data_IF_148051099768
#
_entry.id   IF_148051099768
#
_cell.length_a   1.000
_cell.length_b   1.000
_cell.length_c   1.000
_cell.angle_alpha   90.00
_cell.angle_beta   90.00
_cell.angle_gamma   90.00
#
_symmetry.space_group_name_H-M   'P 1'
#
loop_
_entity.id
_entity.type
_entity.pdbx_description
1 polymer ?
#
# COMPACT_ATOMS: atom_id res chain seq x y z
N UNK A 1 4.92 8.78 17.41
CA UNK A 1 5.28 7.16 16.05
C UNK A 1 6.18 6.79 15.34
N UNK A 2 7.25 8.24 15.48
CA UNK A 2 8.63 7.74 15.19
C UNK A 2 9.46 6.88 16.04
N UNK A 3 9.56 6.76 16.85
CA UNK A 3 9.83 5.74 18.07
C UNK A 3 9.44 4.58 18.15
N UNK A 4 8.45 3.81 17.26
CA UNK A 4 7.57 3.07 17.00
C UNK A 4 6.35 2.63 18.41
N UNK A 5 6.38 3.75 19.66
CA UNK A 5 5.26 3.85 20.79
C UNK A 5 3.85 4.19 20.31
N UNK A 6 3.83 4.75 19.18
CA UNK A 6 2.46 4.99 18.93
C UNK A 6 2.50 4.37 17.47
N UNK A 7 1.79 3.48 16.80
CA UNK A 7 1.00 3.00 15.77
C UNK A 7 -0.25 4.03 14.89
N UNK A 8 -0.25 4.07 14.06
CA UNK A 8 -1.38 5.06 13.61
C UNK A 8 -1.63 4.10 12.28
N UNK A 9 -3.03 3.87 11.99
CA UNK A 9 -3.23 3.88 10.51
C UNK A 9 -4.04 4.62 9.30
N UNK A 10 -4.65 4.57 8.70
CA UNK A 10 -5.78 5.46 7.94
C UNK A 10 -6.48 4.42 7.31
N UNK A 11 -8.14 4.93 7.52
CA UNK A 11 -9.17 4.43 7.51
C UNK A 11 -10.07 4.84 6.45
N UNK A 12 -9.87 4.69 5.06
CA UNK A 12 -10.33 5.16 3.35
C UNK A 12 -11.39 4.61 2.84
N UNK A 13 -11.18 3.06 3.22
CA UNK A 13 -12.38 2.15 2.18
C UNK A 13 -13.55 1.80 3.14
N UNK A 14 -14.33 1.37 2.33
CA UNK A 14 -15.96 1.28 3.17
C UNK A 14 -16.38 0.00 2.17
N UNK A 15 -16.88 -0.53 2.60
CA UNK A 15 -17.61 -1.72 2.15
C UNK A 15 -18.38 -0.90 0.39
N UNK A 16 -19.24 -0.02 0.34
CA UNK A 16 -19.53 0.18 -0.81
C UNK A 16 -18.47 1.80 -1.51
N UNK A 17 -17.33 1.61 -1.40
CA UNK A 17 -16.11 3.07 -1.32
C UNK A 17 -14.85 2.21 -1.66
N UNK A 18 -14.43 1.89 -2.49
CA UNK A 18 -12.87 1.42 -2.62
C UNK A 18 -12.13 2.42 -3.37
N UNK A 19 -12.25 1.85 -4.98
CA UNK A 19 -11.59 2.45 -6.29
C UNK A 19 -12.18 3.90 -6.12
N UNK A 20 -13.57 3.75 -5.64
CA UNK A 20 -14.21 5.42 -6.02
C UNK A 20 -14.19 6.02 -4.64
N UNK A 21 -13.02 6.67 -3.91
CA UNK A 21 -12.69 7.44 -3.10
C UNK A 21 -13.57 8.48 -2.75
N UNK A 22 -14.32 8.90 -3.64
CA UNK A 22 -15.54 10.17 -3.30
C UNK A 22 -16.31 9.41 -3.08
N UNK A 23 -16.99 8.11 -3.22
CA UNK A 23 -18.27 7.56 -2.73
C UNK A 23 -17.97 7.24 -1.42
N UNK A 24 -17.16 7.54 -0.58
CA UNK A 24 -17.36 7.77 1.11
C UNK A 24 -18.06 7.95 1.67
N UNK A 25 -19.13 7.28 2.51
CA UNK A 25 -20.29 7.15 3.30
C UNK A 25 -20.41 7.45 4.83
N UNK A 26 -19.49 7.07 5.25
CA UNK A 26 -18.58 7.68 6.42
C UNK A 26 -18.18 6.68 7.52
N UNK A 27 -17.96 5.15 6.87
CA UNK A 27 -17.50 4.11 7.22
C UNK A 27 -15.93 3.15 6.96
N UNK A 28 -14.95 3.90 7.58
CA UNK A 28 -13.69 3.28 7.37
C UNK A 28 -13.36 2.20 7.72
N UNK A 29 -12.66 0.81 6.89
CA UNK A 29 -12.15 0.21 7.05
C UNK A 29 -10.78 -0.52 7.48
N UNK A 30 -10.16 -1.12 7.90
CA UNK A 30 -8.69 -1.15 7.39
C UNK A 30 -8.02 -0.43 8.93
N UNK A 31 -7.74 -1.22 9.39
CA UNK A 31 -6.59 -0.59 10.70
C UNK A 31 -5.41 -1.82 11.20
N UNK A 32 -4.19 -1.68 11.22
CA UNK A 32 -3.96 -2.47 12.11
C UNK A 32 -3.81 -2.33 13.68
N UNK A 33 -2.92 -2.94 14.48
CA UNK A 33 -2.44 -2.55 15.78
C UNK A 33 -2.88 -1.30 15.76
N UNK A 34 -3.24 -0.15 16.12
CA UNK A 34 -3.06 1.18 16.05
C UNK A 34 -3.60 2.00 16.78
N UNK A 35 -2.67 2.91 17.64
CA UNK A 35 -3.15 3.65 18.74
C UNK A 35 -4.09 5.00 18.08
N UNK A 36 -3.69 5.25 17.06
CA UNK A 36 -4.74 6.52 15.91
C UNK A 36 -4.64 5.72 15.21
N UNK A 37 -6.27 6.75 14.34
CA UNK A 37 -6.59 6.20 12.82
C UNK A 37 -6.91 7.62 12.45
N UNK A 38 -6.62 7.87 11.46
CA UNK A 38 -7.44 8.78 10.36
C UNK A 38 -8.25 8.17 9.54
N UNK A 39 -9.50 9.15 10.46
CA UNK A 39 -10.63 8.57 10.09
C UNK A 39 -10.98 9.60 8.91
N UNK A 40 -11.49 9.21 7.24
CA UNK A 40 -12.06 9.51 6.74
C UNK A 40 -13.91 9.85 6.63
N UNK A 41 -14.12 11.29 6.63
CA UNK A 41 -15.42 11.45 7.22
C UNK A 41 -16.04 12.51 6.27
N UNK A 42 -17.43 12.89 5.75
CA UNK A 42 -18.45 13.42 4.83
C UNK A 42 -18.74 14.58 6.02
N UNK A 43 -18.28 15.37 6.25
CA UNK A 43 -18.68 16.76 7.12
C UNK A 43 -19.42 17.81 6.42
N UNK A 44 -19.51 17.74 5.04
CA UNK A 44 -20.20 18.67 4.01
C UNK A 44 -21.06 18.17 3.11
N UNK A 45 -22.21 17.10 3.11
CA UNK A 45 -22.97 16.92 2.37
C UNK A 45 -24.09 17.73 1.44
N UNK A 46 -23.57 19.03 1.23
CA UNK A 46 -24.45 19.88 0.27
C UNK A 46 -22.77 20.63 -0.33
N UNK A 47 -22.15 20.05 -0.26
CA UNK A 47 -20.61 20.67 -0.89
C UNK A 47 -20.92 20.07 -2.68
N UNK A 48 -20.32 21.12 -3.14
CA UNK A 48 -20.78 20.95 -4.60
C UNK A 48 -20.56 19.70 -5.65
N UNK A 49 -19.09 19.10 -4.90
CA UNK A 49 -19.13 17.45 -4.96
C UNK A 49 -18.62 16.90 -4.00
N UNK A 50 -18.77 15.50 -3.91
CA UNK A 50 -18.38 14.62 -2.59
C UNK A 50 -17.24 14.74 -1.78
N UNK A 51 -16.42 15.22 -3.00
CA UNK A 51 -14.68 15.57 -2.54
C UNK A 51 -14.37 16.43 -2.10
N UNK A 52 -15.52 17.67 -2.10
CA UNK A 52 -15.42 18.80 -1.23
C UNK A 52 -15.95 18.79 -0.13
N UNK A 53 -16.51 17.89 0.39
CA UNK A 53 -17.18 17.65 1.10
C UNK A 53 -16.70 16.70 2.46
N UNK A 54 -15.14 16.31 2.55
CA UNK A 54 -14.54 15.51 3.08
C UNK A 54 -13.55 15.81 3.98
N UNK A 55 -13.59 15.48 5.19
CA UNK A 55 -12.56 16.15 6.22
C UNK A 55 -11.98 14.65 7.22
N UNK A 56 -10.64 14.90 7.34
CA UNK A 56 -9.83 13.94 8.21
C UNK A 56 -9.61 14.11 9.60
N UNK A 57 -10.36 13.08 10.58
CA UNK A 57 -10.35 13.11 12.15
C UNK A 57 -9.21 11.98 12.37
N UNK A 58 -8.54 12.37 13.34
CA UNK A 58 -7.48 11.77 14.71
C UNK A 58 -8.54 10.56 15.53
N UNK A 59 -8.71 9.42 15.85
CA UNK A 59 -9.65 8.64 16.28
C UNK A 59 -8.91 7.83 17.24
N UNK A 60 -8.55 7.88 18.50
CA UNK A 60 -7.41 7.31 19.22
C UNK A 60 -8.24 6.06 19.70
N UNK A 61 -7.55 5.56 20.38
CA UNK A 61 -7.89 3.91 20.44
C UNK A 61 -8.57 3.73 21.97
N UNK A 62 -9.85 3.22 22.01
CA UNK A 62 -10.03 3.46 23.34
C UNK A 62 -11.34 4.73 23.45
N UNK A 63 -12.01 5.73 22.57
CA UNK A 63 -12.64 6.49 21.90
C UNK A 63 -13.69 5.78 22.14
N UNK A 64 -14.68 6.00 22.69
CA UNK A 64 -16.31 5.64 22.57
C UNK A 64 -16.68 5.48 21.39
N UNK A 65 -17.49 4.50 21.11
CA UNK A 65 -18.26 4.42 20.07
C UNK A 65 -17.36 3.46 18.77
N UNK A 66 -15.57 3.88 18.67
CA UNK A 66 -14.85 2.91 18.00
C UNK A 66 -14.44 1.51 18.29
N UNK A 67 -14.56 0.66 17.46
CA UNK A 67 -14.66 -0.38 17.77
C UNK A 67 -13.68 -0.78 17.06
N UNK A 68 -12.58 -2.00 16.85
CA UNK A 68 -12.14 -2.61 16.02
C UNK A 68 -12.52 -4.23 16.11
N UNK A 69 -12.81 -4.55 14.92
CA UNK A 69 -13.49 -5.90 14.72
C UNK A 69 -12.02 -7.17 14.70
N UNK A 70 -12.83 -8.46 14.57
CA UNK A 70 -12.06 -9.49 14.14
C UNK A 70 -10.65 -8.80 13.34
N UNK A 71 -9.69 -9.58 13.49
CA UNK A 71 -8.61 -9.97 12.41
C UNK A 71 -9.20 -11.16 11.89
N UNK A 72 -8.70 -9.77 9.82
CA UNK A 72 -9.36 -10.74 8.84
C UNK A 72 -8.25 -12.05 8.63
N UNK A 73 -8.97 -13.17 7.89
CA UNK A 73 -8.14 -13.92 7.42
C UNK A 73 -7.85 -13.48 5.99
N UNK A 74 -6.84 -13.79 5.42
CA UNK A 74 -6.14 -13.12 4.55
C UNK A 74 -4.99 -14.27 3.97
N UNK A 75 -5.12 -14.72 2.59
CA UNK A 75 -3.92 -15.33 1.67
C UNK A 75 -2.51 -15.25 1.76
N UNK A 76 -2.44 -14.25 1.91
CA UNK A 76 -1.06 -13.72 2.65
C UNK A 76 -0.81 -12.35 3.33
N UNK A 77 0.30 -12.10 3.70
CA UNK A 77 0.68 -10.99 4.87
C UNK A 77 0.07 -11.47 6.36
N UNK A 78 0.19 -12.66 6.40
CA UNK A 78 -0.28 -13.10 7.65
C UNK A 78 0.09 -12.37 9.11
N UNK A 79 1.63 -11.57 9.22
CA UNK A 79 1.55 -11.03 10.02
C UNK A 79 1.29 -9.42 10.15
N UNK A 80 0.52 -8.74 9.50
CA UNK A 80 -0.23 -7.45 9.51
C UNK A 80 -1.45 -8.20 10.16
N UNK A 81 -2.09 -7.35 11.13
CA UNK A 81 -3.54 -7.37 11.80
C UNK A 81 -4.16 -6.58 11.36
N UNK A 82 -4.66 -6.90 9.91
CA UNK A 82 -5.43 -6.36 9.12
C UNK A 82 -7.27 -6.39 9.85
N UNK A 83 -7.76 -5.66 10.03
CA UNK A 83 -8.89 -5.26 10.83
C UNK A 83 -10.38 -4.48 10.15
N UNK A 84 -11.63 -5.25 10.57
CA UNK A 84 -12.47 -3.82 10.32
C UNK A 84 -12.50 -3.40 11.19
N UNK A 85 -13.06 -1.72 11.06
CA UNK A 85 -13.08 -0.75 11.73
C UNK A 85 -14.65 -0.32 11.54
N UNK A 86 -15.33 -0.31 13.33
CA UNK A 86 -16.58 0.54 13.26
C UNK A 86 -16.82 2.22 14.17
N UNK A 87 -17.34 2.88 13.81
CA UNK A 87 -17.67 4.03 14.49
C UNK A 87 -18.90 4.22 14.53
N UNK A 88 -19.41 3.92 15.94
CA UNK A 88 -21.00 3.83 16.15
C UNK A 88 -21.35 4.99 17.02
N UNK A 89 -21.58 6.46 16.91
CA UNK A 89 -21.88 7.74 17.57
C UNK A 89 -20.53 7.96 18.05
N UNK A 90 -19.53 7.90 17.70
CA UNK A 90 -18.40 8.54 18.13
C UNK A 90 -18.21 10.16 18.25
N UNK A 91 -17.89 10.84 19.16
CA UNK A 91 -17.83 11.76 19.51
C UNK A 91 -16.29 12.54 20.17
N UNK A 92 -15.59 13.40 18.75
CA UNK A 92 -14.60 13.66 19.05
C UNK A 92 -14.50 15.33 19.44
N UNK A 93 -13.42 15.82 19.92
CA UNK A 93 -13.13 17.24 20.08
C UNK A 93 -12.96 17.84 18.57
N UNK A 94 -13.05 19.40 18.66
CA UNK A 94 -12.85 19.86 17.58
C UNK A 94 -11.35 19.82 17.14
N UNK A 95 -10.01 19.66 18.36
CA UNK A 95 -8.85 19.42 17.50
C UNK A 95 -8.32 18.17 17.20
N UNK A 96 -9.34 17.21 17.32
CA UNK A 96 -9.17 16.00 16.87
C UNK A 96 -9.39 15.68 15.02
N UNK A 97 -9.77 17.08 14.46
CA UNK A 97 -9.96 17.46 12.96
C UNK A 97 -7.96 17.54 12.37
N UNK A 98 -7.82 16.88 11.38
CA UNK A 98 -6.15 16.85 11.04
C UNK A 98 -6.38 17.54 9.49
N UNK A 99 -5.77 18.97 9.51
CA UNK A 99 -5.68 19.73 8.58
C UNK A 99 -7.13 20.61 8.98
N UNK A 100 -7.33 21.26 7.86
CA UNK A 100 -9.08 22.01 7.87
C UNK A 100 -10.10 21.42 7.15
N UNK A 101 -11.27 22.22 7.73
CA UNK A 101 -12.49 21.60 7.24
C UNK A 101 -12.74 21.58 5.71
N UNK A 102 -12.97 20.43 5.58
CA UNK A 102 -13.52 19.99 3.82
C UNK A 102 -12.42 19.91 2.64
N UNK A 103 -11.27 19.99 3.18
CA UNK A 103 -10.10 19.78 2.53
C UNK A 103 -9.22 18.49 2.60
N UNK A 104 -9.66 17.67 3.50
CA UNK A 104 -9.67 16.05 3.67
C UNK A 104 -9.38 15.38 2.08
N UNK A 105 -10.20 15.07 1.13
CA UNK A 105 -9.66 14.58 -0.01
C UNK A 105 -8.75 15.20 -0.62
N UNK A 106 -8.26 16.92 -1.09
CA UNK A 106 -6.97 17.37 -1.09
C UNK A 106 -5.65 16.94 -0.55
N UNK A 107 -5.84 16.35 0.72
CA UNK A 107 -4.70 16.08 1.31
C UNK A 107 -4.62 14.81 1.21
N UNK A 108 -5.31 13.68 0.85
CA UNK A 108 -5.10 12.51 0.62
C UNK A 108 -4.76 12.16 -0.88
N UNK A 109 -5.30 13.00 -1.93
CA UNK A 109 -4.52 13.53 -3.24
C UNK A 109 -3.31 13.41 -2.85
N UNK A 110 -3.05 14.46 -2.02
CA UNK A 110 -1.42 14.84 -2.33
C UNK A 110 -0.11 13.93 -1.79
N UNK A 111 -0.69 13.25 -0.79
CA UNK A 111 0.20 12.27 -0.06
C UNK A 111 0.17 10.64 -1.08
N UNK A 112 -0.90 10.24 -1.89
CA UNK A 112 -0.93 9.09 -2.71
C UNK A 112 -0.08 8.91 -3.81
N UNK A 113 0.62 9.79 -3.64
CA UNK A 113 2.09 9.87 -4.81
C UNK A 113 3.10 9.08 -4.11
N UNK A 114 3.26 9.01 -2.90
CA UNK A 114 4.28 8.79 -1.58
C UNK A 114 3.72 7.50 -1.69
N UNK A 115 2.48 7.15 -0.67
CA UNK A 115 1.92 5.59 -0.70
C UNK A 115 2.30 4.86 -1.72
N UNK A 116 1.83 5.20 -3.27
CA UNK A 116 1.99 4.71 -4.13
C UNK A 116 3.77 4.03 -4.19
N UNK A 117 4.05 4.89 -4.56
CA UNK A 117 5.84 5.29 -4.04
C UNK A 117 6.53 4.08 -3.54
N UNK A 118 6.13 3.99 -2.08
CA UNK A 118 6.64 2.97 -1.00
C UNK A 118 6.58 1.47 -1.21
N UNK A 119 4.99 1.20 -1.67
CA UNK A 119 4.26 0.12 -2.18
C UNK A 119 5.26 -0.72 -3.87
N UNK A 120 5.44 0.35 -4.49
CA UNK A 120 6.39 -0.03 -5.30
C UNK A 120 7.68 -0.80 -5.01
N UNK A 121 8.42 0.02 -4.35
CA UNK A 121 9.94 0.09 -3.47
C UNK A 121 9.92 -1.37 -2.97
N UNK A 122 8.60 -1.46 -1.83
CA UNK A 122 8.43 -2.88 -1.66
C UNK A 122 8.67 -4.12 -2.70
N UNK A 123 7.65 -3.78 -3.38
CA UNK A 123 7.63 -4.70 -4.42
C UNK A 123 8.60 -5.28 -5.50
N UNK A 124 9.34 -4.65 -5.83
CA UNK A 124 10.47 -4.30 -6.60
C UNK A 124 12.12 -5.13 -5.69
N UNK A 125 11.77 -4.78 -4.63
CA UNK A 125 12.57 -5.63 -3.63
C UNK A 125 12.51 -7.02 -3.05
N UNK A 126 11.17 -7.46 -3.26
CA UNK A 126 10.36 -8.91 -3.39
C UNK A 126 11.04 -9.66 -4.52
N UNK A 127 10.89 -8.99 -5.68
CA UNK A 127 11.39 -9.25 -6.91
C UNK A 127 13.04 -9.86 -6.90
N UNK A 128 13.62 -8.93 -6.68
CA UNK A 128 14.96 -9.19 -6.33
C UNK A 128 15.33 -10.39 -5.58
N UNK A 129 14.64 -10.30 -4.14
CA UNK A 129 14.38 -11.40 -2.95
C UNK A 129 14.47 -12.92 -3.89
N UNK A 130 13.33 -13.16 -4.77
CA UNK A 130 12.67 -14.08 -5.34
C UNK A 130 13.49 -14.92 -6.19
N UNK A 131 14.31 -13.53 -6.92
CA UNK A 131 15.30 -14.14 -8.36
C UNK A 131 16.38 -14.75 -7.25
N UNK A 132 16.98 -14.21 -6.30
CA UNK A 132 18.04 -14.61 -5.73
C UNK A 132 17.63 -16.22 -5.39
N UNK A 133 16.14 -16.05 -4.57
CA UNK A 133 16.02 -17.54 -4.03
C UNK A 133 15.63 -18.25 -5.18
N UNK A 134 15.39 -18.28 -6.33
CA UNK A 134 15.01 -19.07 -6.98
C UNK A 134 16.03 -19.30 -8.17
N UNK A 135 17.77 -18.55 -7.99
CA UNK A 135 18.78 -18.75 -8.71
C UNK A 135 19.73 -19.41 -7.50
N UNK A 136 19.75 -19.68 -6.71
CA UNK A 136 19.82 -20.80 -5.55
C UNK A 136 19.62 -21.71 -5.86
N UNK A 137 17.96 -22.17 -6.33
CA UNK A 137 17.48 -23.05 -5.92
C UNK A 137 18.28 -24.21 -7.50
N UNK A 138 18.13 -23.60 -8.76
CA UNK A 138 18.24 -23.52 -9.68
C UNK A 138 20.14 -23.95 -9.72
N UNK A 139 20.95 -23.51 -9.20
CA UNK A 139 22.38 -23.99 -8.96
C UNK A 139 22.38 -25.11 -8.35
N UNK A 140 21.48 -25.37 -7.23
CA UNK A 140 21.56 -26.40 -6.38
C UNK A 140 20.70 -28.14 -6.95
N UNK A 141 19.90 -27.78 -7.69
CA UNK A 141 18.91 -28.33 -8.29
C UNK A 141 19.51 -29.65 -9.09
N UNK A 142 19.76 -30.83 -9.07
CA UNK A 142 20.66 -31.57 -10.18
C UNK A 142 19.21 -32.29 -10.52
N UNK A 143 19.29 -32.64 -12.30
CA UNK A 143 18.52 -33.27 -13.02
C UNK A 143 19.20 -33.33 -14.33
N UNK A 144 18.60 -34.19 -15.35
CA UNK A 144 19.54 -35.01 -16.31
C UNK A 144 21.29 -34.73 -16.26
N UNK A 145 21.72 -35.31 -15.04
CA UNK A 145 22.96 -35.61 -15.27
C UNK A 145 23.88 -34.24 -14.62
N UNK A 146 23.40 -33.23 -14.44
CA UNK A 146 23.73 -31.45 -14.23
C UNK A 146 22.92 -30.49 -13.55
N UNK A 147 23.45 -29.62 -13.14
CA UNK A 147 22.01 -28.62 -12.35
C UNK A 147 21.05 -27.81 -13.62
N UNK A 148 20.04 -27.81 -12.88
CA UNK A 148 19.35 -27.04 -13.75
C UNK A 148 19.63 -25.94 -14.46
N UNK A 149 20.32 -25.29 -13.64
CA UNK A 149 21.07 -24.16 -14.44
C UNK A 149 21.57 -24.27 -15.51
N UNK A 150 22.03 -25.39 -16.06
CA UNK A 150 23.00 -25.62 -16.90
C UNK A 150 21.87 -25.83 -18.34
N UNK A 151 20.28 -25.71 -18.22
CA UNK A 151 19.41 -26.07 -19.13
C UNK A 151 19.20 -24.72 -19.52
N UNK A 152 19.12 -24.03 -20.97
CA UNK A 152 19.84 -23.11 -21.49
C UNK A 152 18.09 -22.19 -21.52
N UNK A 153 17.01 -22.97 -21.66
CA UNK A 153 15.41 -22.44 -21.04
C UNK A 153 15.72 -22.34 -19.62
N UNK A 154 16.18 -22.28 -19.19
CA UNK A 154 15.89 -22.12 -17.40
C UNK A 154 17.43 -20.66 -17.86
N UNK A 155 18.10 -20.69 -18.29
CA UNK A 155 19.16 -19.51 -18.54
C UNK A 155 18.71 -18.67 -18.87
N UNK A 156 18.15 -18.79 -20.20
CA UNK A 156 16.91 -17.37 -20.95
C UNK A 156 16.08 -17.34 -20.07
N UNK A 157 15.49 -17.70 -19.08
CA UNK A 157 14.39 -17.11 -17.98
C UNK A 157 14.90 -16.48 -17.34
N UNK A 158 15.66 -16.98 -16.81
CA UNK A 158 16.11 -16.25 -15.55
C UNK A 158 17.08 -14.75 -16.17
N UNK A 159 17.55 -14.75 -17.33
CA UNK A 159 18.12 -13.27 -17.98
C UNK A 159 17.02 -12.35 -18.32
N UNK A 160 15.85 -12.75 -18.91
CA UNK A 160 14.71 -11.92 -18.86
C UNK A 160 13.98 -11.53 -17.40
N UNK A 161 13.98 -12.23 -16.49
CA UNK A 161 13.64 -11.58 -15.05
C UNK A 161 14.69 -11.05 -14.54
N UNK A 162 15.74 -11.55 -14.56
CA UNK A 162 16.86 -10.29 -14.00
C UNK A 162 16.70 -8.70 -15.34
N UNK A 163 16.69 -9.01 -16.63
CA UNK A 163 16.35 -7.60 -16.98
C UNK A 163 15.59 -7.00 -16.65
N UNK A 164 14.08 -7.26 -16.57
CA UNK A 164 12.72 -7.09 -16.08
C UNK A 164 13.27 -6.44 -14.62
N UNK A 165 13.69 -7.09 -13.49
CA UNK A 165 14.09 -6.30 -12.30
C UNK A 165 14.92 -5.14 -12.34
N UNK A 166 16.17 -5.41 -13.31
CA UNK A 166 16.79 -4.05 -13.23
C UNK A 166 16.60 -3.03 -14.20
N UNK A 167 15.52 -2.93 -14.96
CA UNK A 167 14.33 -1.85 -15.35
C UNK A 167 13.71 -1.24 -14.75
N UNK A 168 13.09 -2.46 -13.43
CA UNK A 168 12.07 -1.57 -12.55
C UNK A 168 12.48 -1.12 -11.62
N UNK A 169 13.81 -1.21 -10.98
CA UNK A 169 14.80 -0.68 -10.06
C UNK A 169 15.21 0.33 -10.44
N UNK A 170 15.67 0.49 -11.44
CA UNK A 170 16.35 1.64 -12.42
C UNK A 170 14.96 2.86 -12.42
N UNK A 171 13.71 2.19 -12.53
CA UNK A 171 12.72 3.72 -12.87
C UNK A 171 12.38 3.86 -11.45
N UNK A 172 11.74 2.70 -10.20
CA UNK A 172 12.15 3.36 -9.01
C UNK A 172 12.63 4.09 -8.29
N UNK A 173 14.38 3.68 -8.58
CA UNK A 173 15.16 4.77 -7.94
C UNK A 173 15.12 6.12 -8.68
N UNK A 174 14.79 6.19 -10.16
CA UNK A 174 14.22 7.79 -10.45
C UNK A 174 13.67 8.28 -9.64
N UNK A 175 12.12 7.81 -9.41
CA UNK A 175 10.93 7.73 -8.96
C UNK A 175 10.82 8.53 -7.20
N UNK A 176 12.30 7.67 -6.63
CA UNK A 176 12.67 8.06 -5.83
C UNK A 176 13.68 9.08 -5.22
N UNK A 177 14.07 9.76 -6.14
CA UNK A 177 15.01 10.65 -6.43
C UNK A 177 13.96 11.72 -6.69
N UNK A 178 12.93 12.00 -7.12
CA UNK A 178 12.05 12.56 -8.09
C UNK A 178 10.54 12.99 -6.33
N UNK A 179 10.90 12.08 -5.68
CA UNK A 179 10.16 12.31 -4.34
C UNK A 179 10.85 13.09 -3.49
N UNK A 180 12.06 12.44 -3.09
CA UNK A 180 13.00 13.85 -2.33
C UNK A 180 13.02 15.25 -2.79
N UNK A 181 13.27 15.43 -4.62
CA UNK A 181 12.81 16.55 -4.80
C UNK A 181 11.49 17.04 -4.68
N UNK A 182 10.58 16.73 -4.28
CA UNK A 182 9.36 16.85 -4.01
C UNK A 182 8.72 17.15 -5.96
N UNK A 183 9.32 16.62 -6.29
CA UNK A 183 8.66 16.45 -7.67
C UNK A 183 7.76 15.14 -8.48
N UNK A 184 7.84 14.23 -7.93
CA UNK A 184 6.99 12.93 -7.57
C UNK A 184 5.27 13.54 -8.29
N UNK A 185 5.26 13.55 -9.44
CA UNK A 185 3.41 13.59 -9.38
C UNK A 185 2.80 12.36 -9.65
N UNK A 186 1.52 12.33 -9.58
CA UNK A 186 0.68 11.23 -9.18
C UNK A 186 0.60 10.24 -10.26
N UNK A 187 0.83 10.33 -11.93
CA UNK A 187 1.38 9.76 -13.24
C UNK A 187 1.95 9.04 -12.89
N UNK A 188 3.49 9.53 -12.92
CA UNK A 188 4.64 8.47 -13.21
C UNK A 188 4.52 7.56 -10.81
N UNK A 189 3.92 8.10 -10.06
CA UNK A 189 3.92 7.34 -8.93
C UNK A 189 2.68 6.24 -9.31
N UNK A 190 1.65 6.50 -10.14
CA UNK A 190 1.02 5.30 -10.72
C UNK A 190 1.24 4.27 -11.38
N UNK A 191 2.48 4.62 -12.38
CA UNK A 191 2.75 3.70 -13.30
C UNK A 191 4.37 3.00 -12.29
N UNK A 192 4.45 3.57 -11.54
CA UNK A 192 6.03 2.59 -10.61
C UNK A 192 4.76 1.91 -10.03
N UNK A 193 3.74 2.09 -9.60
CA UNK A 193 3.07 1.14 -8.52
C UNK A 193 2.29 0.10 -9.32
N UNK A 194 1.95 0.14 -10.82
CA UNK A 194 1.25 -0.51 -11.50
C UNK A 194 2.25 -1.56 -11.54
N UNK A 195 3.65 -0.92 -12.23
CA UNK A 195 4.26 -2.45 -13.44
C UNK A 195 5.06 -2.68 -12.34
N UNK A 196 5.48 -2.14 -11.08
CA UNK A 196 6.23 -2.84 -10.17
C UNK A 196 5.48 -4.29 -9.56
N UNK A 197 3.77 -3.96 -9.59
CA UNK A 197 3.58 -4.87 -8.31
C UNK A 197 2.83 -6.08 -9.27
N UNK A 198 2.71 -5.69 -10.76
CA UNK A 198 2.49 -6.80 -11.86
C UNK A 198 3.60 -7.45 -12.34
N UNK A 199 4.87 -7.11 -12.27
CA UNK A 199 6.53 -7.68 -12.29
C UNK A 199 6.39 -8.47 -11.05
N UNK A 200 5.97 -8.12 -9.88
CA UNK A 200 6.43 -8.62 -8.79
C UNK A 200 5.38 -10.42 -8.79
N UNK A 201 3.76 -10.45 -9.11
CA UNK A 201 3.67 -11.43 -9.48
C UNK A 201 3.76 -12.09 -10.00
N UNK A 202 4.46 -11.98 -11.45
CA UNK A 202 4.80 -12.85 -13.17
C UNK A 202 6.08 -13.38 -12.31
N UNK A 203 7.14 -12.57 -11.62
CA UNK A 203 8.03 -12.86 -10.90
C UNK A 203 8.18 -14.07 -9.88
N UNK A 204 7.24 -13.30 -9.06
CA UNK A 204 6.71 -14.84 -8.08
C UNK A 204 6.04 -16.27 -8.80
N UNK A 205 5.41 -16.07 -9.93
CA UNK A 205 4.70 -17.17 -10.95
C UNK A 205 5.91 -18.09 -11.61
N UNK A 206 6.64 -16.99 -12.03
CA UNK A 206 7.88 -17.79 -13.11
C UNK A 206 8.99 -18.38 -12.21
N UNK A 207 9.30 -17.80 -10.99
CA UNK A 207 10.43 -18.10 -9.55
C UNK A 207 9.78 -19.53 -9.16
N UNK A 208 9.96 -19.54 -7.79
CA UNK A 208 9.65 -20.34 -6.81
C UNK A 208 8.43 -20.74 -6.63
#
# INVERSE_FOLDING_TARGET
MAAGKCIGAIAMTEPGARSDLQGVQTNGKKAEMSDVVIFVAVTNREAHTPAHGVSLFLVDNGTKGFVKGRKLEKIGLKAQDTRELFFEDVRLPADALLGEENKGFYNLMAELPQERLLISDMAIASCEFMFEETQNYVRQRKAFGNTVANLQTVQHKLAEMKTQICVGRTFIDSCLQLNVEKRLDSDTASMAKYWASDLQNSIATEGV
#
